data_IF_031747775629
#
_entry.id   IF_031747775629
#
_cell.length_a   1.000
_cell.length_b   1.000
_cell.length_c   1.000
_cell.angle_alpha   90.00
_cell.angle_beta   90.00
_cell.angle_gamma   90.00
#
_symmetry.space_group_name_H-M   'P 1'
#
loop_
_entity.id
_entity.type
_entity.pdbx_description
1 polymer ?
#
# COMPACT_ATOMS: atom_id res chain seq x y z
N UNK A 1 4.12 -18.05 -16.83
CA UNK A 1 5.58 -17.43 -15.87
C UNK A 1 5.75 -18.57 -15.40
N UNK A 2 6.76 -19.53 -15.82
CA UNK A 2 7.12 -20.55 -15.28
C UNK A 2 8.16 -20.75 -14.33
N UNK A 3 7.67 -19.97 -13.06
CA UNK A 3 8.67 -19.55 -11.95
C UNK A 3 8.37 -20.66 -10.47
N UNK A 4 8.96 -21.44 -10.28
CA UNK A 4 8.57 -22.50 -9.47
C UNK A 4 8.39 -21.85 -8.33
N UNK A 5 7.14 -22.22 -7.70
CA UNK A 5 6.66 -22.09 -6.15
C UNK A 5 7.64 -21.80 -5.47
N UNK A 6 8.69 -22.42 -5.08
CA UNK A 6 9.76 -22.54 -3.48
C UNK A 6 10.45 -21.14 -4.07
N UNK A 7 10.96 -20.96 -5.92
CA UNK A 7 11.68 -19.59 -5.75
C UNK A 7 10.84 -18.13 -5.32
N UNK A 8 9.49 -18.48 -6.10
CA UNK A 8 8.50 -17.40 -5.24
C UNK A 8 8.95 -17.23 -4.12
N UNK A 9 8.37 -18.37 -3.37
CA UNK A 9 8.31 -18.04 -1.79
C UNK A 9 9.92 -17.24 -1.07
N UNK A 10 10.85 -17.63 -2.23
CA UNK A 10 12.45 -17.14 -1.41
C UNK A 10 12.11 -15.70 -1.65
N UNK A 11 11.68 -14.99 -2.94
CA UNK A 11 11.78 -13.99 -3.14
C UNK A 11 10.77 -13.10 -2.31
N UNK A 12 9.68 -13.26 -1.96
CA UNK A 12 8.85 -12.95 -1.45
C UNK A 12 9.23 -12.75 0.21
N UNK A 13 9.72 -13.48 0.71
CA UNK A 13 10.36 -13.98 1.93
C UNK A 13 11.54 -12.70 2.51
N UNK A 14 12.07 -12.24 1.18
CA UNK A 14 13.25 -11.29 1.08
C UNK A 14 12.70 -9.86 0.82
N UNK A 15 11.57 -9.87 0.31
CA UNK A 15 11.23 -8.45 -0.40
C UNK A 15 9.94 -7.97 0.78
N UNK A 16 10.09 -6.22 0.81
CA UNK A 16 9.63 -5.51 2.26
C UNK A 16 8.13 -5.37 1.41
N UNK A 17 7.03 -4.97 2.31
CA UNK A 17 5.75 -4.80 1.99
C UNK A 17 5.65 -4.32 0.81
N UNK A 18 6.09 -3.28 0.51
CA UNK A 18 5.68 -2.12 -0.79
C UNK A 18 6.31 -2.79 -1.80
N UNK A 19 7.16 -3.64 -1.94
CA UNK A 19 7.93 -4.27 -3.29
C UNK A 19 6.34 -5.66 -3.48
N UNK A 20 5.92 -6.26 -2.30
CA UNK A 20 5.04 -7.34 -2.63
C UNK A 20 3.50 -6.38 -2.96
N UNK A 21 3.41 -5.33 -2.77
CA UNK A 21 2.48 -4.77 -3.36
C UNK A 21 2.35 -4.54 -4.65
N UNK A 22 3.36 -4.05 -5.14
CA UNK A 22 4.08 -3.79 -6.59
C UNK A 22 4.10 -5.20 -7.24
N UNK A 23 4.59 -5.79 -6.64
CA UNK A 23 4.38 -6.99 -7.71
C UNK A 23 3.39 -7.94 -7.91
N UNK A 24 2.42 -7.82 -6.96
CA UNK A 24 1.15 -8.13 -6.73
C UNK A 24 0.32 -7.34 -7.88
N UNK A 25 0.73 -6.01 -8.77
CA UNK A 25 0.08 -5.69 -9.60
C UNK A 25 0.05 -6.03 -10.99
N UNK A 26 2.02 -6.67 -11.14
CA UNK A 26 2.13 -6.79 -12.36
C UNK A 26 1.66 -8.15 -12.73
N UNK A 27 0.98 -9.34 -12.69
CA UNK A 27 0.52 -10.39 -13.13
C UNK A 27 0.02 -11.03 -12.35
N UNK A 28 -1.12 -11.91 -13.17
CA UNK A 28 -2.27 -12.66 -12.20
C UNK A 28 -1.55 -13.69 -11.60
N UNK A 29 -0.28 -14.51 -11.85
CA UNK A 29 0.27 -15.46 -11.11
C UNK A 29 1.21 -15.06 -10.36
N UNK A 30 1.92 -13.59 -9.45
CA UNK A 30 2.13 -13.35 -8.64
C UNK A 30 0.72 -12.40 -7.78
N UNK A 31 -0.26 -11.95 -8.22
CA UNK A 31 -1.33 -11.77 -7.63
C UNK A 31 -1.94 -12.90 -6.64
N UNK A 32 -2.13 -14.07 -7.29
CA UNK A 32 -2.66 -15.44 -7.08
C UNK A 32 -1.80 -15.79 -5.80
N UNK A 33 -0.42 -15.75 -6.22
CA UNK A 33 0.72 -16.27 -5.23
C UNK A 33 0.66 -15.40 -3.82
N UNK A 34 0.34 -14.08 -4.01
CA UNK A 34 0.52 -13.20 -2.96
C UNK A 34 -0.76 -13.52 -2.07
N UNK A 35 -2.05 -13.59 -2.86
CA UNK A 35 -3.28 -13.19 -2.36
C UNK A 35 -3.56 -14.39 -1.37
N UNK A 36 -2.78 -15.93 -1.80
CA UNK A 36 -2.50 -17.46 -1.39
C UNK A 36 -1.61 -17.41 -0.18
N UNK A 37 -0.97 -17.24 -0.12
CA UNK A 37 0.75 -17.23 0.60
C UNK A 37 0.80 -16.42 1.74
N UNK A 38 0.22 -15.17 1.73
CA UNK A 38 -0.09 -14.21 2.28
C UNK A 38 1.59 -13.63 2.90
N UNK A 39 2.41 -13.77 2.23
CA UNK A 39 4.04 -13.24 2.73
C UNK A 39 4.30 -12.52 3.66
N UNK A 40 5.27 -13.03 5.05
CA UNK A 40 5.48 -11.97 5.52
C UNK A 40 6.19 -10.58 5.04
N UNK A 41 5.85 -9.82 5.89
CA UNK A 41 6.71 -8.42 5.58
C UNK A 41 7.03 -7.78 6.59
N UNK A 42 7.48 -6.38 6.36
CA UNK A 42 8.30 -5.46 7.32
C UNK A 42 6.64 -4.76 8.04
N UNK A 43 5.50 -4.91 7.15
CA UNK A 43 4.63 -3.80 8.01
C UNK A 43 4.18 -3.73 9.27
N UNK A 44 4.77 -2.59 10.24
CA UNK A 44 4.42 -2.57 11.77
C UNK A 44 3.47 -2.26 12.07
N UNK A 45 2.89 -0.74 11.73
CA UNK A 45 2.01 -0.31 11.68
C UNK A 45 1.13 0.63 10.38
N UNK A 46 -0.01 0.66 10.15
CA UNK A 46 -0.72 1.45 9.65
C UNK A 46 -2.03 2.67 10.93
N UNK A 47 -1.55 3.72 10.07
CA UNK A 47 -2.41 4.93 10.85
C UNK A 47 -3.43 5.91 9.75
N UNK A 48 -4.54 5.65 9.99
CA UNK A 48 -5.44 6.34 9.09
C UNK A 48 -6.09 7.70 9.69
N UNK A 49 -6.13 8.42 9.00
CA UNK A 49 -6.67 10.44 9.38
C UNK A 49 -7.33 10.20 8.71
N UNK A 50 -8.62 10.66 9.12
CA UNK A 50 -10.35 11.09 8.04
C UNK A 50 -10.07 12.08 8.78
N UNK A 51 -9.91 13.32 7.47
CA UNK A 51 -10.62 14.93 7.86
C UNK A 51 -11.87 15.16 6.66
N UNK A 52 -12.73 16.25 6.85
CA UNK A 52 -13.47 16.25 6.21
C UNK A 52 -13.19 15.81 4.19
N UNK A 53 -12.39 16.72 3.87
CA UNK A 53 -11.61 16.87 2.35
C UNK A 53 -10.02 15.84 2.13
N UNK A 54 -10.06 14.67 2.83
CA UNK A 54 -9.22 13.96 2.62
C UNK A 54 -9.23 12.68 3.56
N UNK A 55 -8.21 11.56 3.55
CA UNK A 55 -7.78 10.27 3.89
C UNK A 55 -6.15 10.44 3.68
N UNK A 56 -5.48 10.17 5.16
CA UNK A 56 -4.21 9.89 5.00
C UNK A 56 -3.88 8.48 5.32
N UNK A 57 -3.13 8.03 5.04
CA UNK A 57 -2.71 6.92 5.55
C UNK A 57 -1.23 6.77 5.44
N UNK A 58 -0.61 6.63 6.42
CA UNK A 58 0.48 6.16 7.37
C UNK A 58 0.79 5.26 7.46
N UNK A 59 2.08 5.10 6.91
CA UNK A 59 2.68 3.81 7.03
C UNK A 59 3.91 3.35 8.01
N UNK A 60 4.12 2.37 8.79
CA UNK A 60 5.55 2.60 9.59
C UNK A 60 5.88 1.37 9.29
N UNK A 61 6.97 1.04 8.69
CA UNK A 61 7.70 -0.31 8.19
C UNK A 61 9.15 -0.67 9.15
N UNK A 62 9.02 -1.91 9.99
CA UNK A 62 10.13 -2.41 10.71
C UNK A 62 11.38 -2.30 10.14
N UNK A 63 12.18 -1.69 10.29
CA UNK A 63 13.22 -1.52 9.48
C UNK A 63 14.49 -2.37 10.24
N UNK A 64 14.54 -3.43 10.22
CA UNK A 64 15.54 -3.73 10.74
C UNK A 64 15.71 -3.46 12.20
N UNK A 65 14.81 -3.33 13.04
CA UNK A 65 15.50 -2.88 14.30
C UNK A 65 15.38 -1.63 14.64
N UNK A 66 15.55 -0.65 13.95
CA UNK A 66 16.27 0.58 14.26
C UNK A 66 14.85 1.53 13.96
N UNK A 67 14.25 2.25 15.28
CA UNK A 67 13.86 3.17 15.51
C UNK A 67 12.33 3.20 14.36
N UNK A 68 11.36 2.49 14.50
CA UNK A 68 10.23 1.86 14.30
C UNK A 68 9.11 3.08 14.31
N UNK A 69 9.26 4.47 14.60
CA UNK A 69 8.50 5.79 15.13
C UNK A 69 8.50 6.74 13.93
N UNK A 70 9.58 6.39 12.97
CA UNK A 70 8.93 7.13 12.20
C UNK A 70 8.57 6.89 10.63
N UNK A 71 7.28 7.56 10.26
CA UNK A 71 6.53 7.12 8.96
C UNK A 71 7.48 7.13 8.11
N UNK A 72 7.19 5.72 7.51
CA UNK A 72 8.24 5.21 6.11
C UNK A 72 7.56 5.57 4.78
N UNK A 73 6.61 5.91 5.03
CA UNK A 73 5.37 6.94 3.90
C UNK A 73 4.40 7.52 4.52
N UNK A 74 3.70 8.18 3.40
CA UNK A 74 2.37 8.65 3.34
C UNK A 74 1.37 8.28 2.16
N UNK A 75 -0.03 7.80 2.28
CA UNK A 75 -0.77 8.00 1.14
C UNK A 75 -1.75 9.10 1.45
N UNK A 76 -2.13 9.98 0.90
CA UNK A 76 -3.24 10.92 0.97
C UNK A 76 -4.13 11.08 -0.41
N UNK A 77 -5.57 10.81 0.01
CA UNK A 77 -6.70 10.63 -1.37
C UNK A 77 -7.46 11.97 -0.62
N UNK A 78 -7.32 13.10 -1.43
CA UNK A 78 -8.00 14.07 -1.36
C UNK A 78 -9.12 15.10 -2.22
N UNK A 79 -9.85 15.54 -2.09
CA UNK A 79 -10.54 16.27 -2.73
C UNK A 79 -9.93 17.72 -3.40
N UNK A 80 -10.17 18.07 -4.17
CA UNK A 80 -9.42 18.95 -5.59
C UNK A 80 -9.35 19.92 -5.07
N UNK A 81 -9.07 21.46 -5.15
CA UNK A 81 -9.65 22.53 -4.61
C UNK A 81 -10.79 22.87 -5.81
N UNK A 82 -10.75 21.97 -7.09
CA UNK A 82 -11.75 22.08 -7.93
C UNK A 82 -12.73 21.35 -7.33
N UNK A 83 -14.56 21.60 -7.74
CA UNK A 83 -15.16 21.29 -7.20
C UNK A 83 -15.94 19.64 -7.53
N UNK A 84 -15.34 19.58 -8.42
CA UNK A 84 -15.62 17.94 -9.06
C UNK A 84 -14.21 17.06 -9.05
N UNK A 85 -13.36 17.03 -8.88
CA UNK A 85 -12.34 16.20 -9.03
C UNK A 85 -11.74 15.38 -7.87
N UNK A 86 -10.52 14.87 -7.69
CA UNK A 86 -10.04 14.02 -5.92
C UNK A 86 -8.54 14.09 -7.28
N UNK A 87 -7.60 13.61 -6.00
CA UNK A 87 -6.32 13.45 -5.91
C UNK A 87 -5.61 12.60 -5.09
N UNK A 88 -4.73 12.03 -5.81
CA UNK A 88 -3.55 10.95 -4.86
C UNK A 88 -2.49 11.56 -4.94
N UNK A 89 -1.89 11.79 -3.54
CA UNK A 89 -0.31 12.08 -3.33
C UNK A 89 -0.07 10.70 -2.13
N UNK A 90 1.84 10.32 -2.87
CA UNK A 90 2.81 9.84 -2.19
C UNK A 90 3.39 10.80 -1.44
N UNK A 91 3.64 10.61 -0.05
CA UNK A 91 4.67 11.78 0.63
C UNK A 91 5.76 10.79 0.67
N UNK A 92 6.85 10.84 0.85
CA UNK A 92 7.96 10.54 1.43
C UNK A 92 9.29 11.42 1.90
N UNK A 93 10.37 11.13 2.66
CA UNK A 93 10.92 11.67 3.75
C UNK A 93 11.77 12.67 2.59
N UNK A 94 11.95 12.45 1.51
CA UNK A 94 12.82 13.17 0.58
C UNK A 94 11.85 14.04 -0.26
N UNK A 95 10.47 13.85 -0.65
CA UNK A 95 9.55 14.22 -1.72
C UNK A 95 8.13 13.70 -1.96
N UNK A 96 7.62 14.46 -3.14
CA UNK A 96 6.28 14.46 -3.12
C UNK A 96 5.85 13.72 -4.52
N UNK A 97 5.55 12.31 -4.30
CA UNK A 97 5.09 11.60 -5.94
C UNK A 97 3.43 12.43 -6.38
N UNK A 98 3.14 12.52 -7.16
CA UNK A 98 1.89 12.36 -7.47
C UNK A 98 1.46 11.15 -8.20
N UNK A 99 0.41 11.07 -7.88
CA UNK A 99 -0.10 9.65 -8.10
C UNK A 99 -1.19 9.71 -9.41
N UNK A 100 -2.08 9.82 -9.14
CA UNK A 100 -3.58 10.53 -9.57
C UNK A 100 -4.45 11.23 -9.75
N UNK A 101 -4.81 11.89 -10.68
CA UNK A 101 -6.43 12.74 -10.36
C UNK A 101 -7.25 12.24 -11.29
N UNK A 102 -8.36 12.05 -10.81
CA UNK A 102 -9.55 11.66 -11.40
C UNK A 102 -10.73 12.90 -11.03
N UNK A 103 -11.56 12.86 -12.51
CA UNK A 103 -12.52 13.30 -12.54
C UNK A 103 -14.01 12.80 -12.01
N UNK A 104 -14.76 13.48 -11.42
CA UNK A 104 -15.60 12.69 -10.73
C UNK A 104 -15.56 11.47 -9.91
N UNK A 105 -17.10 10.92 -9.28
CA UNK A 105 -16.79 10.32 -8.06
C UNK A 105 -15.97 10.24 -6.96
N UNK A 106 -15.73 10.03 -5.47
CA UNK A 106 -15.41 10.43 -4.17
C UNK A 106 -13.92 9.70 -4.18
N UNK A 107 -12.83 10.65 -3.48
CA UNK A 107 -11.77 10.13 -3.02
C UNK A 107 -11.66 8.91 -1.94
N UNK A 108 -12.45 8.97 -1.09
CA UNK A 108 -13.32 7.47 -0.07
C UNK A 108 -13.03 6.40 -1.27
N UNK A 109 -13.86 6.25 -1.94
CA UNK A 109 -13.83 4.62 -3.04
C UNK A 109 -12.89 4.52 -3.15
N UNK A 110 -11.86 5.49 -3.98
CA UNK A 110 -10.37 4.83 -4.18
C UNK A 110 -9.61 4.50 -3.00
N UNK A 111 -9.90 5.09 -1.68
CA UNK A 111 -9.59 4.96 -0.38
C UNK A 111 -9.97 3.50 0.13
N UNK A 112 -11.37 2.82 0.06
CA UNK A 112 -11.30 1.65 -0.12
C UNK A 112 -11.04 0.39 -0.29
N UNK A 113 -10.57 0.84 -1.87
CA UNK A 113 -10.36 0.05 -3.30
C UNK A 113 -8.95 -0.23 -2.90
N UNK A 114 -7.91 0.14 -2.36
CA UNK A 114 -6.67 0.27 -2.31
C UNK A 114 -6.38 -0.42 -1.22
N UNK A 115 -6.89 0.31 0.32
CA UNK A 115 -7.03 -0.33 1.72
C UNK A 115 -7.58 -1.74 1.96
N UNK A 116 -8.68 -1.97 0.80
CA UNK A 116 -9.56 -3.47 0.72
C UNK A 116 -8.33 -4.47 0.51
N UNK A 117 -7.25 -3.89 -0.78
CA UNK A 117 -5.94 -4.82 -1.12
C UNK A 117 -5.19 -4.98 -0.02
N UNK A 118 -4.99 -4.05 0.76
CA UNK A 118 -3.38 -3.70 2.02
C UNK A 118 -4.35 -4.86 3.39
N UNK A 119 -4.93 -4.81 3.46
CA UNK A 119 -6.12 -5.83 4.77
C UNK A 119 -6.04 -7.09 4.23
N UNK A 120 -6.30 -7.70 2.69
CA UNK A 120 -6.18 -8.58 2.20
C UNK A 120 -4.66 -9.44 2.08
N UNK A 121 -3.95 -8.51 2.21
CA UNK A 121 -2.44 -9.01 2.24
C UNK A 121 -1.84 -9.56 3.50
N UNK A 122 -2.61 -9.43 4.49
CA UNK A 122 -2.02 -9.51 5.63
C UNK A 122 -2.31 -10.95 6.38
N UNK A 123 -1.39 -11.62 6.78
CA UNK A 123 -2.24 -12.81 7.92
C UNK A 123 -2.91 -12.30 9.06
N UNK A 124 -3.69 -12.47 9.46
CA UNK A 124 -4.35 -12.65 10.94
C UNK A 124 -3.82 -13.57 11.55
N UNK A 125 -3.06 -13.75 12.65
CA UNK A 125 -2.60 -14.23 13.95
C UNK A 125 -4.24 -15.18 14.29
N UNK A 126 -4.58 -16.01 13.75
CA UNK A 126 -5.44 -17.06 14.20
C UNK A 126 -5.24 -18.02 15.09
#
# INVERSE_FOLDING_TARGET
MDMPHIVMTKIMGNVGFLAILNLRKTCKTFRNFIDDVKPINDLKELRITLGHFYVKVEVFLDKNGYDADRCSFVSSYQQAPDDNSWLIFKLYNDGVEFVKKMDGGEFIDAFFHDFELILKNQKWLT
#
